data_IF_662922630778
#
_entry.id   IF_662922630778
#
_cell.length_a   1.000
_cell.length_b   1.000
_cell.length_c   1.000
_cell.angle_alpha   90.00
_cell.angle_beta   90.00
_cell.angle_gamma   90.00
#
_symmetry.space_group_name_H-M   'P 1'
#
loop_
_entity.id
_entity.type
_entity.pdbx_description
1 polymer ?
#
# COMPACT_ATOMS: atom_id res chain seq x y z
N UNK A 1 -17.34 -19.43 -43.67
CA UNK A 1 -17.78 -17.85 -43.94
C UNK A 1 -17.30 -17.49 -43.30
N UNK A 2 -18.34 -17.36 -41.76
CA UNK A 2 -18.20 -17.21 -40.40
C UNK A 2 -16.62 -16.19 -40.49
N UNK A 3 -15.73 -17.43 -40.27
CA UNK A 3 -13.94 -16.38 -40.13
C UNK A 3 -13.21 -14.90 -40.63
N UNK A 4 -13.66 -15.25 -42.38
CA UNK A 4 -13.69 -13.81 -42.70
C UNK A 4 -14.18 -13.11 -42.63
N UNK A 5 -15.82 -12.90 -42.08
CA UNK A 5 -16.46 -11.91 -41.80
C UNK A 5 -15.44 -11.60 -40.30
N UNK A 6 -15.13 -12.04 -39.47
CA UNK A 6 -14.70 -11.83 -37.81
C UNK A 6 -13.44 -10.81 -38.15
N UNK A 7 -12.62 -11.89 -38.98
CA UNK A 7 -11.31 -11.21 -39.55
C UNK A 7 -11.14 -9.39 -40.26
N UNK A 8 -12.28 -9.50 -40.77
CA UNK A 8 -13.03 -8.09 -41.54
C UNK A 8 -13.17 -6.96 -40.41
N UNK A 9 -13.95 -7.44 -39.65
CA UNK A 9 -14.72 -6.70 -38.36
C UNK A 9 -13.30 -5.99 -37.02
N UNK A 10 -12.84 -7.30 -37.14
CA UNK A 10 -11.23 -6.80 -36.27
C UNK A 10 -10.63 -5.62 -36.93
N UNK A 11 -10.35 -6.04 -38.22
CA UNK A 11 -9.54 -4.89 -39.21
C UNK A 11 -10.14 -3.79 -39.01
N UNK A 12 -11.54 -3.64 -39.06
CA UNK A 12 -12.20 -2.13 -39.15
C UNK A 12 -11.64 -1.66 -37.48
N UNK A 13 -12.19 -2.29 -36.54
CA UNK A 13 -11.95 -2.24 -35.49
C UNK A 13 -10.35 -1.12 -35.13
N UNK A 14 -9.97 -1.92 -35.40
CA UNK A 14 -8.37 -1.38 -35.46
C UNK A 14 -7.82 -0.46 -36.05
N UNK A 15 -8.66 -0.51 -37.52
CA UNK A 15 -8.12 1.47 -38.13
C UNK A 15 -8.84 2.04 -37.64
N UNK A 16 -10.26 2.00 -36.55
CA UNK A 16 -11.14 3.33 -36.00
C UNK A 16 -10.61 3.44 -34.99
N UNK A 17 -9.45 2.46 -33.98
CA UNK A 17 -8.64 2.82 -32.75
C UNK A 17 -7.39 3.88 -33.27
N UNK A 18 -7.31 3.15 -34.24
CA UNK A 18 -6.05 3.80 -34.59
C UNK A 18 -5.88 5.66 -35.05
N UNK A 19 -7.34 5.95 -36.01
CA UNK A 19 -7.83 7.24 -36.05
C UNK A 19 -7.92 7.71 -34.72
N UNK A 20 -8.34 7.49 -33.95
CA UNK A 20 -8.55 7.92 -32.80
C UNK A 20 -7.51 8.20 -31.58
N UNK A 21 -6.48 7.33 -31.95
CA UNK A 21 -5.39 7.48 -31.35
C UNK A 21 -4.29 8.85 -31.70
N UNK A 22 -4.37 8.80 -33.16
CA UNK A 22 -3.71 9.94 -34.14
C UNK A 22 -4.54 11.19 -34.05
N UNK A 23 -5.98 10.99 -33.70
CA UNK A 23 -6.96 12.50 -33.89
C UNK A 23 -6.38 13.14 -32.18
N UNK A 24 -5.96 12.27 -31.09
CA UNK A 24 -5.67 12.38 -29.60
C UNK A 24 -4.07 12.94 -29.41
N UNK A 25 -3.69 12.35 -30.36
CA UNK A 25 -2.17 12.87 -30.10
C UNK A 25 -2.47 14.24 -31.29
N UNK A 26 -2.99 14.50 -32.05
CA UNK A 26 -3.12 15.76 -32.84
C UNK A 26 -3.87 16.72 -31.83
N UNK A 27 -4.66 16.83 -30.57
CA UNK A 27 -4.86 16.89 -29.89
C UNK A 27 -4.34 17.83 -28.66
N UNK A 28 -3.06 16.75 -28.37
CA UNK A 28 -2.62 17.05 -27.10
C UNK A 28 -1.23 18.01 -27.88
N UNK A 29 -0.65 17.73 -29.10
CA UNK A 29 -0.10 18.71 -29.66
C UNK A 29 -0.60 20.13 -29.43
N UNK A 30 -1.64 20.44 -29.82
CA UNK A 30 -2.39 21.85 -29.49
C UNK A 30 -2.56 22.24 -28.76
N UNK A 31 -2.13 21.43 -27.07
CA UNK A 31 -2.16 21.18 -25.82
C UNK A 31 -3.44 21.35 -25.28
N UNK A 32 -4.05 21.00 -25.98
CA UNK A 32 -5.32 19.92 -25.12
C UNK A 32 -5.48 19.03 -24.64
N UNK A 33 -5.21 19.11 -23.02
CA UNK A 33 -5.13 18.19 -21.99
C UNK A 33 -6.30 17.49 -21.87
N UNK A 34 -6.55 16.44 -22.43
CA UNK A 34 -7.65 15.28 -21.58
C UNK A 34 -7.65 14.83 -20.59
N UNK A 35 -9.27 13.61 -20.26
CA UNK A 35 -9.30 13.80 -19.16
C UNK A 35 -10.32 14.49 -17.98
N UNK A 36 -10.29 14.21 -16.88
CA UNK A 36 -11.55 14.57 -15.97
C UNK A 36 -10.55 16.35 -15.52
N UNK A 37 -10.89 17.30 -15.43
CA UNK A 37 -10.98 18.89 -15.22
C UNK A 37 -10.83 18.80 -13.71
N UNK A 38 -9.63 19.80 -13.03
CA UNK A 38 -9.11 19.82 -11.93
C UNK A 38 -10.20 20.40 -11.35
N UNK A 39 -11.04 19.94 -10.00
CA UNK A 39 -11.90 21.14 -9.16
C UNK A 39 -11.49 21.70 -8.29
N UNK A 40 -10.17 22.24 -8.15
CA UNK A 40 -9.93 23.52 -8.07
C UNK A 40 -8.89 24.24 -9.61
N UNK A 41 -9.62 25.32 -9.55
CA UNK A 41 -9.41 26.06 -11.05
C UNK A 41 -7.54 26.60 -10.91
N UNK A 42 -6.98 26.47 -11.64
CA UNK A 42 -5.31 26.78 -11.34
C UNK A 42 -5.62 28.44 -10.90
N UNK A 43 -5.66 29.00 -11.48
CA UNK A 43 -5.79 30.71 -10.78
C UNK A 43 -5.96 30.77 -8.99
N UNK A 44 -6.86 29.38 -8.55
CA UNK A 44 -6.95 29.04 -7.36
C UNK A 44 -5.75 28.58 -6.45
N UNK A 45 -4.84 27.48 -6.99
CA UNK A 45 -4.32 26.77 -6.27
C UNK A 45 -3.29 27.89 -5.40
N UNK A 46 -2.44 28.54 -5.89
CA UNK A 46 -1.56 28.78 -5.36
C UNK A 46 -2.32 29.66 -3.79
N UNK A 47 -2.72 30.66 -4.54
CA UNK A 47 -3.78 30.74 -3.13
C UNK A 47 -4.63 29.85 -2.17
N UNK A 48 -4.47 28.98 -2.59
CA UNK A 48 -5.16 27.70 -1.13
C UNK A 48 -4.21 27.20 -1.04
N UNK A 49 -3.07 27.00 -1.59
CA UNK A 49 -1.19 26.70 -0.92
C UNK A 49 -0.87 27.42 0.28
N UNK A 50 -1.07 29.00 -0.45
CA UNK A 50 -0.55 29.52 0.54
C UNK A 50 -1.07 30.20 2.11
N UNK A 51 -2.63 29.79 1.95
CA UNK A 51 -3.58 29.66 3.10
C UNK A 51 -3.23 28.87 4.15
N UNK A 52 -2.98 27.28 3.37
CA UNK A 52 -2.39 25.65 4.06
C UNK A 52 -1.15 26.49 4.88
N UNK A 53 -0.48 26.89 4.11
CA UNK A 53 1.33 26.91 4.64
C UNK A 53 1.15 27.97 5.89
N UNK A 54 0.01 29.15 5.91
CA UNK A 54 -0.25 29.74 6.92
C UNK A 54 -0.76 29.66 7.98
N UNK A 55 -1.18 28.09 8.30
CA UNK A 55 -2.10 27.63 9.52
C UNK A 55 -3.44 27.34 8.68
N UNK A 56 -4.28 27.62 7.94
CA UNK A 56 -5.48 27.81 7.76
C UNK A 56 -5.53 25.86 7.34
N UNK A 57 -6.54 25.26 8.12
CA UNK A 57 -7.45 23.88 8.28
C UNK A 57 -7.61 23.53 6.35
N UNK A 58 -7.52 22.67 6.28
CA UNK A 58 -7.99 21.82 4.86
C UNK A 58 -9.64 21.84 4.48
N UNK A 59 -10.14 21.80 5.70
CA UNK A 59 -11.59 21.56 5.88
C UNK A 59 -12.25 23.17 6.00
N UNK A 60 -11.44 24.55 6.62
CA UNK A 60 -11.85 25.41 6.19
C UNK A 60 -11.48 25.94 4.64
N UNK A 61 -10.31 25.72 4.20
CA UNK A 61 -10.03 26.15 2.33
C UNK A 61 -11.36 24.88 1.24
N UNK A 62 -11.60 24.27 1.95
CA UNK A 62 -12.53 23.45 1.19
C UNK A 62 -14.26 23.96 1.00
N UNK A 63 -14.40 24.73 2.27
CA UNK A 63 -15.52 25.67 2.03
C UNK A 63 -15.79 26.73 1.59
N UNK A 64 -14.57 27.19 1.78
CA UNK A 64 -14.21 28.67 1.39
C UNK A 64 -13.80 28.64 -0.13
N UNK A 65 -13.68 27.67 -0.78
CA UNK A 65 -13.57 27.48 -1.96
C UNK A 65 -14.52 26.10 -2.68
N UNK A 66 -15.50 26.02 -2.02
CA UNK A 66 -16.52 25.53 -2.61
C UNK A 66 -16.34 23.37 -3.29
N UNK A 67 -15.14 23.24 -3.02
CA UNK A 67 -14.64 22.10 -3.36
C UNK A 67 -14.46 21.29 -2.30
N UNK A 68 -14.29 19.80 -2.53
CA UNK A 68 -13.82 18.60 -1.57
C UNK A 68 -13.12 18.77 -0.75
N UNK A 69 -12.83 18.25 0.42
CA UNK A 69 -11.66 17.97 1.47
C UNK A 69 -10.79 17.05 0.66
N UNK A 70 -10.79 16.22 -0.01
CA UNK A 70 -9.72 15.69 -0.79
C UNK A 70 -9.49 16.44 -1.69
N UNK A 71 -10.08 17.34 -2.62
CA UNK A 71 -9.55 18.09 -4.03
C UNK A 71 -8.65 18.99 -3.52
N UNK A 72 -8.66 19.48 -1.95
CA UNK A 72 -8.12 20.81 -1.07
C UNK A 72 -6.60 19.67 -0.69
N UNK A 73 -7.00 18.64 -0.19
CA UNK A 73 -5.74 17.93 0.25
C UNK A 73 -4.85 17.64 -1.49
N UNK A 74 -5.50 17.53 -2.19
CA UNK A 74 -4.67 16.69 -3.60
C UNK A 74 -4.17 17.52 -4.05
N UNK A 75 -3.72 19.22 -3.22
CA UNK A 75 -3.30 20.16 -4.02
C UNK A 75 -1.48 20.40 -3.21
N UNK A 76 -1.91 20.42 -1.68
CA UNK A 76 -0.74 20.44 -0.74
C UNK A 76 0.72 19.42 -1.10
N UNK A 77 2.05 19.81 -0.48
CA UNK A 77 3.17 18.90 -0.17
C UNK A 77 3.05 18.16 0.51
N UNK A 78 2.61 18.19 1.81
CA UNK A 78 2.85 17.57 3.21
C UNK A 78 1.26 16.39 3.30
N UNK A 79 0.60 16.80 1.82
CA UNK A 79 -0.41 15.96 2.00
C UNK A 79 0.13 14.87 1.00
N UNK A 80 0.70 14.88 0.29
CA UNK A 80 1.31 14.36 -1.08
C UNK A 80 1.05 13.02 -0.98
N UNK A 81 0.22 12.35 -1.84
CA UNK A 81 -0.10 11.16 -1.74
C UNK A 81 1.17 10.51 -2.45
N UNK A 82 2.25 10.71 -2.15
CA UNK A 82 3.70 9.92 -2.75
C UNK A 82 3.93 8.66 -1.53
N UNK A 83 2.37 8.31 -0.68
CA UNK A 83 2.73 7.21 -0.67
C UNK A 83 1.20 5.97 -1.11
N UNK A 84 0.79 6.61 -2.19
CA UNK A 84 -0.30 5.67 -2.61
C UNK A 84 0.44 5.00 -4.73
N UNK A 85 1.75 5.44 -4.59
CA UNK A 85 1.81 4.83 -6.13
C UNK A 85 2.80 3.85 -6.09
N UNK A 86 3.00 3.14 -4.74
CA UNK A 86 3.28 1.83 -4.62
C UNK A 86 2.76 1.29 -3.73
N UNK A 87 1.76 1.52 -2.97
CA UNK A 87 0.76 0.97 -1.76
C UNK A 87 -0.28 0.03 -2.86
N UNK A 88 -0.03 -0.90 -2.54
CA UNK A 88 -1.26 -2.17 -2.85
C UNK A 88 -2.24 -1.69 -2.22
N UNK A 89 -3.24 -1.48 -2.60
CA UNK A 89 -4.96 -1.34 -2.05
C UNK A 89 -4.90 -1.56 -0.24
N UNK A 90 -5.14 -0.52 0.43
CA UNK A 90 -5.28 -0.17 1.84
C UNK A 90 -5.40 -1.98 2.35
N UNK A 91 -4.31 -2.71 2.54
CA UNK A 91 -4.49 -4.02 2.84
C UNK A 91 -4.99 -4.00 4.33
N UNK A 92 -6.27 -4.65 4.17
CA UNK A 92 -7.08 -4.71 5.72
C UNK A 92 -6.31 -4.80 7.05
N UNK A 93 -5.97 -4.35 8.17
CA UNK A 93 -5.11 -5.00 8.55
C UNK A 93 -5.24 -5.96 9.07
N UNK A 94 -4.82 -7.22 9.33
CA UNK A 94 -4.87 -8.66 10.05
C UNK A 94 -4.13 -8.39 11.40
N UNK A 95 -4.56 -9.94 12.35
CA UNK A 95 -3.96 -9.77 13.62
C UNK A 95 -3.29 -10.95 13.40
N UNK A 96 -2.39 -10.92 13.25
CA UNK A 96 -1.08 -12.25 13.95
C UNK A 96 -0.75 -12.61 14.66
N UNK A 97 -0.51 -13.57 15.92
CA UNK A 97 -0.07 -14.25 16.63
C UNK A 97 1.45 -14.31 16.02
N UNK A 98 2.62 -13.76 16.71
CA UNK A 98 4.12 -13.56 16.64
C UNK A 98 4.59 -14.46 17.56
N UNK A 99 5.38 -15.25 17.09
CA UNK A 99 6.47 -15.78 18.77
C UNK A 99 7.09 -15.22 19.69
N UNK A 100 7.37 -15.11 20.35
CA UNK A 100 7.77 -14.31 21.59
C UNK A 100 9.22 -13.90 21.35
N UNK A 101 10.19 -15.14 21.21
CA UNK A 101 11.62 -14.86 20.17
C UNK A 101 12.01 -13.96 18.77
N UNK A 102 10.79 -14.04 18.11
CA UNK A 102 11.03 -13.42 17.00
C UNK A 102 10.22 -11.92 17.26
N UNK A 103 9.83 -11.91 18.32
CA UNK A 103 8.93 -10.62 18.91
C UNK A 103 9.95 -10.04 19.62
N UNK A 104 11.03 -10.44 20.52
CA UNK A 104 12.19 -10.26 21.12
C UNK A 104 13.11 -10.01 20.46
N UNK A 105 13.67 -10.41 19.66
CA UNK A 105 14.72 -9.81 18.29
C UNK A 105 14.17 -8.90 17.38
N UNK A 106 13.12 -8.79 16.85
CA UNK A 106 12.90 -7.51 16.20
C UNK A 106 12.43 -6.19 17.31
N UNK A 107 12.39 -6.19 18.41
CA UNK A 107 12.64 -5.44 19.43
C UNK A 107 14.14 -4.75 19.50
N UNK A 108 15.14 -5.37 19.51
CA UNK A 108 16.60 -5.44 19.26
C UNK A 108 17.07 -4.80 18.31
N UNK A 109 16.37 -5.20 17.00
CA UNK A 109 16.51 -4.67 15.16
C UNK A 109 16.19 -3.12 15.10
N UNK A 110 16.73 -2.87 14.16
CA UNK A 110 16.23 -1.31 13.18
C UNK A 110 14.71 -1.76 12.89
N UNK A 111 14.03 -0.85 13.23
CA UNK A 111 13.08 -0.80 12.64
C UNK A 111 11.71 0.61 11.92
N UNK A 112 11.55 0.64 10.90
CA UNK A 112 10.98 1.27 10.50
C UNK A 112 9.38 2.22 11.54
N UNK A 113 9.49 3.82 11.55
CA UNK A 113 8.46 3.77 12.13
C UNK A 113 7.11 3.14 12.38
N UNK A 114 6.76 2.60 11.47
CA UNK A 114 5.27 1.65 11.11
C UNK A 114 5.80 0.41 11.77
N UNK A 115 6.81 0.15 11.41
CA UNK A 115 7.18 -1.11 12.00
C UNK A 115 6.98 -0.70 13.63
N UNK A 116 7.49 -0.48 14.61
CA UNK A 116 8.28 -0.21 15.49
C UNK A 116 6.69 -0.06 16.18
N UNK A 117 6.25 1.03 15.84
CA UNK A 117 4.80 1.24 15.92
C UNK A 117 3.55 -0.11 16.11
N UNK A 118 3.66 -0.80 14.87
CA UNK A 118 2.67 -2.15 15.01
C UNK A 118 3.02 -2.95 16.39
N UNK A 119 4.50 -3.17 16.59
CA UNK A 119 5.14 -3.87 17.73
C UNK A 119 4.57 -3.59 18.89
N UNK A 120 4.73 -2.26 19.54
CA UNK A 120 4.12 -1.71 20.86
C UNK A 120 2.74 -1.63 20.84
N UNK A 121 2.26 -1.66 19.99
CA UNK A 121 0.57 -1.46 20.52
C UNK A 121 0.01 -3.14 20.11
N UNK A 122 1.01 -4.31 20.19
CA UNK A 122 0.78 -5.20 20.33
C UNK A 122 0.81 -5.93 21.53
N UNK A 123 -0.46 -6.79 21.78
CA UNK A 123 -0.91 -7.29 23.24
C UNK A 123 -0.24 -8.42 23.40
N UNK A 124 0.77 -8.75 24.86
CA UNK A 124 1.41 -10.03 25.02
C UNK A 124 0.67 -10.79 25.29
N UNK A 125 0.26 -12.33 24.83
CA UNK A 125 -0.27 -13.21 25.51
C UNK A 125 0.74 -14.11 26.47
N UNK A 126 0.57 -14.82 27.45
CA UNK A 126 1.55 -15.88 27.97
C UNK A 126 0.55 -16.74 27.46
N UNK A 127 2.13 -17.70 27.54
CA UNK A 127 1.52 -19.36 26.91
C UNK A 127 3.34 -20.46 27.71
N UNK A 128 2.62 -20.71 28.79
CA UNK A 128 3.42 -21.44 29.50
C UNK A 128 4.69 -20.81 29.77
N UNK A 129 6.30 -21.33 29.70
CA UNK A 129 7.25 -20.71 29.34
C UNK A 129 7.48 -19.77 28.19
N UNK A 130 7.02 -19.34 27.80
CA UNK A 130 6.92 -18.25 26.73
C UNK A 130 5.86 -16.96 26.43
N UNK A 131 5.71 -16.53 25.59
CA UNK A 131 4.45 -15.54 25.33
C UNK A 131 4.22 -15.70 23.94
N UNK A 132 3.47 -15.04 23.35
CA UNK A 132 3.08 -14.62 21.80
C UNK A 132 2.76 -13.67 21.76
N UNK A 133 2.94 -12.18 20.95
CA UNK A 133 2.37 -11.23 20.76
C UNK A 133 1.49 -11.03 19.68
N UNK A 134 0.51 -10.83 20.14
CA UNK A 134 -0.33 -10.38 19.02
C UNK A 134 -0.30 -8.71 18.41
N UNK A 135 -0.08 -9.14 16.92
CA UNK A 135 0.02 -7.46 16.61
C UNK A 135 -0.75 -7.57 15.52
N UNK A 136 -1.15 -6.41 15.12
CA UNK A 136 -2.26 -6.24 14.19
C UNK A 136 -2.03 -5.18 13.16
N UNK A 137 -1.54 -5.42 12.27
CA UNK A 137 -1.01 -4.81 11.13
C UNK A 137 -0.80 -4.51 10.01
N UNK A 138 -0.79 -4.33 8.87
CA UNK A 138 -1.35 -4.56 7.08
C UNK A 138 -0.30 -6.15 6.90
N UNK A 139 -0.79 -6.10 6.47
CA UNK A 139 0.23 -8.14 5.39
C UNK A 139 1.71 -7.44 5.13
N UNK A 140 1.77 -6.72 4.49
CA UNK A 140 2.96 -5.54 4.18
C UNK A 140 4.27 -5.66 5.34
N UNK A 141 3.52 -5.04 6.34
CA UNK A 141 4.26 -5.11 7.39
C UNK A 141 5.01 -6.05 8.56
N UNK A 142 3.87 -7.07 8.20
CA UNK A 142 3.91 -8.89 8.71
C UNK A 142 5.01 -9.43 8.13
N UNK A 143 4.84 -9.08 6.43
CA UNK A 143 6.17 -9.61 5.23
C UNK A 143 7.46 -9.11 5.91
N UNK A 144 7.18 -7.82 6.39
CA UNK A 144 8.54 -6.90 6.26
C UNK A 144 9.19 -7.13 7.87
N UNK A 145 8.32 -7.34 8.92
CA UNK A 145 8.76 -8.15 9.90
C UNK A 145 9.44 -9.25 9.92
N UNK A 146 8.34 -10.83 8.99
CA UNK A 146 9.34 -11.90 8.44
C UNK A 146 10.68 -11.58 7.79
N UNK A 147 10.78 -10.77 6.90
CA UNK A 147 12.18 -10.65 6.33
C UNK A 147 13.21 -10.23 7.28
N UNK A 148 12.75 -9.11 8.03
CA UNK A 148 14.48 -8.70 9.26
C UNK A 148 14.81 -9.38 10.17
N UNK A 149 13.64 -11.02 10.40
CA UNK A 149 14.35 -12.18 10.93
C UNK A 149 15.12 -13.13 9.80
N UNK A 150 15.48 -12.97 9.19
CA UNK A 150 16.20 -13.54 8.00
C UNK A 150 17.51 -14.23 8.84
N UNK A 151 18.47 -13.68 9.41
CA UNK A 151 19.46 -13.58 10.69
C UNK A 151 19.16 -14.93 11.45
N UNK A 152 17.70 -15.06 12.03
CA UNK A 152 17.51 -15.84 12.89
C UNK A 152 17.94 -17.56 12.49
N UNK A 153 17.64 -17.63 11.15
CA UNK A 153 18.17 -18.91 10.58
C UNK A 153 19.36 -19.65 10.75
N UNK A 154 20.61 -18.49 10.91
CA UNK A 154 21.79 -18.57 10.86
C UNK A 154 22.39 -17.58 9.57
N UNK A 155 23.70 -16.80 10.34
CA UNK A 155 24.55 -15.75 9.54
C UNK A 155 25.83 -16.64 9.41
N UNK A 156 26.73 -16.60 8.52
CA UNK A 156 27.98 -17.12 8.01
C UNK A 156 28.68 -16.49 9.61
N UNK A 157 28.93 -17.51 10.32
CA UNK A 157 29.68 -17.65 11.49
C UNK A 157 28.92 -17.27 12.77
N UNK A 158 27.64 -17.51 13.00
CA UNK A 158 26.84 -17.83 14.16
C UNK A 158 26.14 -18.98 14.11
N UNK A 159 26.35 -20.11 14.86
CA UNK A 159 25.32 -20.80 15.05
C UNK A 159 23.87 -20.44 15.47
N UNK A 160 22.81 -20.83 14.67
CA UNK A 160 21.43 -20.62 14.54
C UNK A 160 21.19 -21.36 15.89
N UNK A 161 20.55 -20.54 16.45
CA UNK A 161 19.66 -21.37 17.76
C UNK A 161 18.41 -22.08 17.41
N UNK A 162 18.46 -23.26 17.45
CA UNK A 162 17.00 -24.27 17.34
C UNK A 162 16.02 -23.69 17.57
N UNK A 163 15.25 -22.92 18.75
CA UNK A 163 14.11 -22.17 19.00
C UNK A 163 14.18 -21.54 18.30
N UNK A 164 15.09 -20.27 17.99
CA UNK A 164 14.68 -19.30 17.15
C UNK A 164 14.56 -19.54 16.15
N UNK A 165 15.07 -20.46 15.50
CA UNK A 165 14.20 -20.68 13.80
C UNK A 165 13.37 -21.61 13.90
N UNK A 166 13.24 -22.42 14.20
CA UNK A 166 11.07 -23.08 14.86
C UNK A 166 10.29 -21.76 15.06
N UNK A 167 10.77 -20.47 15.97
CA UNK A 167 10.05 -19.62 15.88
C UNK A 167 9.50 -18.66 15.11
N UNK A 168 10.68 -18.46 14.12
CA UNK A 168 10.90 -18.02 12.82
C UNK A 168 9.81 -18.90 12.18
N UNK A 169 10.20 -20.01 11.86
CA UNK A 169 9.16 -20.98 10.81
C UNK A 169 7.68 -20.73 11.25
N UNK A 170 7.46 -21.07 12.52
CA UNK A 170 5.97 -20.90 12.85
C UNK A 170 5.27 -19.52 12.23
N UNK A 171 6.31 -18.47 12.72
CA UNK A 171 5.85 -17.03 11.75
C UNK A 171 5.33 -16.93 10.82
N UNK A 172 6.49 -17.50 9.97
CA UNK A 172 6.57 -17.22 8.49
C UNK A 172 5.56 -18.27 7.94
N UNK A 173 4.92 -19.77 8.52
CA UNK A 173 3.98 -20.44 8.44
C UNK A 173 2.44 -19.48 8.41
N UNK A 174 2.22 -18.15 9.17
CA UNK A 174 0.86 -17.77 9.89
C UNK A 174 1.23 -16.38 8.63
N UNK A 175 2.48 -15.93 8.38
CA UNK A 175 2.37 -14.89 7.88
C UNK A 175 2.34 -15.30 5.72
N UNK A 176 2.34 -16.45 5.77
CA UNK A 176 1.91 -17.59 4.57
C UNK A 176 0.31 -17.80 4.16
N UNK A 177 0.08 -18.15 4.96
CA UNK A 177 -1.64 -17.97 5.24
C UNK A 177 -2.00 -16.50 4.74
N UNK A 178 -1.82 -15.63 4.94
CA UNK A 178 -1.96 -14.62 4.09
C UNK A 178 -2.36 -14.45 2.58
N UNK A 179 -0.93 -14.63 2.26
CA UNK A 179 -0.69 -14.94 1.00
C UNK A 179 -1.73 -15.75 0.02
N UNK A 180 -2.27 -16.95 0.43
CA UNK A 180 -3.04 -18.08 -0.48
C UNK A 180 -4.64 -17.41 0.27
N UNK A 181 -5.69 -16.60 -0.20
CA UNK A 181 -6.39 -16.49 0.13
C UNK A 181 -7.59 -17.53 -1.11
N UNK A 182 -6.80 -19.09 -0.37
CA UNK A 182 -8.08 -20.16 -0.91
C UNK A 182 -9.05 -20.18 0.43
N UNK A 183 -10.45 -19.65 -0.62
CA UNK A 183 -12.29 -19.66 0.47
C UNK A 183 -11.82 -21.29 0.94
N UNK A 184 -11.87 -21.55 2.00
CA UNK A 184 -12.08 -22.53 3.09
C UNK A 184 -13.76 -22.98 2.51
N UNK A 185 -13.85 -23.88 1.55
CA UNK A 185 -15.40 -24.54 1.13
C UNK A 185 -15.55 -25.12 2.73
N UNK A 186 -16.56 -25.13 3.61
CA UNK A 186 -16.63 -25.73 4.44
C UNK A 186 -18.08 -26.50 3.61
N UNK A 187 -17.99 -27.88 3.37
CA UNK A 187 -19.37 -29.03 3.08
C UNK A 187 -18.69 -30.21 4.35
#
# INVERSE_FOLDING_TARGET
MVQTLAAAGELQRDLQRELTYDGLRAAEAKGSKGGRRSAVPPDKTDTVRTAYLQGRSIAALARDHGVSRTAVADLMPDHTTAGREDAPAPELPVTLDMPGKVADFLRTTELEPTERAALDHGVTVRRGQGYTLRVTAAPAVHRQFLARCQPLDGAQGVPAVPAQRKARREYENRVGTLVDPRPEHHS
#
